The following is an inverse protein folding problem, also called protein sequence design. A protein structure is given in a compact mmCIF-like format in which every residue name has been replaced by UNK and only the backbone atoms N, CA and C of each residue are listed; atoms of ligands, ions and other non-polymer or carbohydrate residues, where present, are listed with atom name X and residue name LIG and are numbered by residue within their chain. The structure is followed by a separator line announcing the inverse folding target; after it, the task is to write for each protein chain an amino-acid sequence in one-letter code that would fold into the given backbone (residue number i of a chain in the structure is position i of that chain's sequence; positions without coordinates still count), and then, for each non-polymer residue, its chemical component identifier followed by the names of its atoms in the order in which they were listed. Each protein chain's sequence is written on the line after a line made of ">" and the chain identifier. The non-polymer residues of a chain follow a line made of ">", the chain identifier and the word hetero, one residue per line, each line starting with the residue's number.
data_IF_486349347908
#
_entry.id   IF_486349347908
#
_cell.length_a   1.000
_cell.length_b   1.000
_cell.length_c   1.000
_cell.angle_alpha   90.00
_cell.angle_beta   90.00
_cell.angle_gamma   90.00
#
_symmetry.space_group_name_H-M   'P 1'
#
loop_
_entity.id
_entity.type
_entity.pdbx_description
1 polymer ?
#
# COMPACT_ATOMS: atom_id res chain seq x y z
N UNK A 1 -17.76 -0.92 -10.32
CA UNK A 1 -16.92 -1.87 -11.14
C UNK A 1 -18.03 -2.66 -10.48
N UNK A 2 -17.98 -3.92 -11.54
CA UNK A 2 -18.86 -5.18 -11.95
C UNK A 2 -18.47 -6.27 -10.67
N UNK A 3 -19.50 -6.63 -9.82
CA UNK A 3 -18.92 -8.07 -8.33
C UNK A 3 -18.40 -8.35 -8.88
N UNK A 4 -18.33 -9.62 -10.07
CA UNK A 4 -17.38 -10.55 -10.53
C UNK A 4 -15.82 -10.07 -10.43
N UNK A 5 -16.01 -8.52 -10.72
CA UNK A 5 -14.38 -8.19 -10.97
C UNK A 5 -13.68 -7.92 -10.05
N UNK A 6 -14.29 -7.72 -8.99
CA UNK A 6 -13.47 -7.68 -7.51
C UNK A 6 -13.45 -8.34 -7.26
N UNK A 7 -13.66 -9.42 -7.05
CA UNK A 7 -13.50 -10.84 -6.64
C UNK A 7 -12.69 -11.44 -6.94
N UNK A 8 -12.53 -11.44 -8.56
CA UNK A 8 -10.79 -11.92 -9.40
C UNK A 8 -9.71 -10.97 -8.79
N UNK A 9 -9.78 -9.45 -8.95
CA UNK A 9 -8.93 -9.13 -8.45
C UNK A 9 -8.77 -9.46 -6.78
N UNK A 10 -9.27 -9.64 -5.98
CA UNK A 10 -9.07 -9.77 -4.82
C UNK A 10 -8.26 -11.12 -4.86
N UNK A 11 -8.89 -12.04 -5.08
CA UNK A 11 -8.11 -13.46 -5.58
C UNK A 11 -6.72 -13.40 -6.06
N UNK A 12 -6.75 -12.56 -7.06
CA UNK A 12 -5.40 -12.24 -7.71
C UNK A 12 -4.49 -11.35 -6.64
N UNK A 13 -4.90 -10.55 -5.58
CA UNK A 13 -4.19 -9.80 -4.73
C UNK A 13 -3.56 -10.82 -3.61
N UNK A 14 -4.15 -11.98 -3.15
CA UNK A 14 -4.32 -13.05 -2.48
C UNK A 14 -2.87 -13.59 -2.82
N UNK A 15 -2.79 -13.75 -4.31
CA UNK A 15 -1.98 -14.86 -4.79
C UNK A 15 -0.32 -14.21 -4.68
N UNK A 16 -1.01 -12.61 -4.83
CA UNK A 16 0.36 -11.54 -5.06
C UNK A 16 1.15 -11.31 -4.06
N UNK A 17 0.31 -11.51 -2.62
CA UNK A 17 0.91 -11.76 -1.14
C UNK A 17 0.95 -12.87 -0.91
N UNK A 18 0.88 -13.93 -1.47
CA UNK A 18 1.47 -15.50 -1.01
C UNK A 18 0.63 -16.30 0.14
N UNK A 19 -0.56 -15.54 -0.15
CA UNK A 19 -1.58 -15.95 1.43
C UNK A 19 -2.42 -17.00 0.18
N UNK A 20 -2.65 -18.17 0.82
CA UNK A 20 -3.34 -19.12 -0.11
C UNK A 20 -4.64 -18.78 0.17
N UNK A 21 -5.38 -19.12 -0.94
CA UNK A 21 -7.02 -18.65 -1.27
C UNK A 21 -8.11 -19.25 -0.47
N UNK A 22 -7.93 -20.21 0.06
CA UNK A 22 -8.70 -20.75 1.66
C UNK A 22 -8.34 -19.94 2.71
N UNK A 23 -7.13 -19.53 2.78
CA UNK A 23 -6.84 -18.29 4.20
C UNK A 23 -8.07 -17.19 3.85
N UNK A 24 -9.20 -17.74 4.98
CA UNK A 24 -10.53 -16.33 5.02
C UNK A 24 -9.90 -15.18 6.89
N UNK A 25 -8.73 -15.80 7.16
CA UNK A 25 -8.30 -15.17 8.16
C UNK A 25 -8.01 -13.45 7.78
N UNK A 26 -7.61 -13.29 6.49
CA UNK A 26 -7.49 -11.68 6.46
C UNK A 26 -8.18 -11.24 5.27
N UNK A 27 -9.14 -11.72 4.50
CA UNK A 27 -10.12 -10.86 4.18
C UNK A 27 -10.67 -9.64 4.08
N UNK A 28 -10.96 -9.25 5.49
CA UNK A 28 -11.82 -8.10 6.02
C UNK A 28 -10.38 -7.46 5.85
N UNK A 29 -9.55 -7.42 6.31
CA UNK A 29 -7.96 -6.25 6.09
C UNK A 29 -8.11 -6.22 4.07
N UNK A 30 -7.59 -6.68 3.79
CA UNK A 30 -7.59 -7.38 2.56
C UNK A 30 -8.71 -6.81 1.41
N UNK A 31 -10.16 -6.81 1.63
CA UNK A 31 -11.35 -6.37 1.26
C UNK A 31 -10.73 -4.86 2.05
N UNK A 32 -10.48 -3.91 2.84
CA UNK A 32 -10.53 -2.41 3.62
C UNK A 32 -9.48 -1.88 2.55
N UNK A 33 -8.29 -2.67 2.25
CA UNK A 33 -7.58 -2.40 1.88
C UNK A 33 -7.49 -1.92 0.09
N UNK A 34 -7.71 -3.05 -0.23
CA UNK A 34 -8.53 -2.42 -1.60
C UNK A 34 -9.47 -1.80 -2.21
N UNK A 35 -10.88 -1.65 -1.30
CA UNK A 35 -11.90 -0.45 -1.56
C UNK A 35 -11.35 1.00 -1.30
N UNK A 36 -10.36 1.05 -0.12
CA UNK A 36 -9.89 2.20 0.15
C UNK A 36 -8.56 2.77 -0.74
N UNK A 37 -8.26 1.78 -1.31
CA UNK A 37 -7.50 2.11 -2.97
C UNK A 37 -7.78 2.38 -4.12
N UNK A 38 -9.32 1.79 -4.28
CA UNK A 38 -10.01 2.14 -5.35
C UNK A 38 -10.34 3.76 -4.94
N UNK A 39 -11.22 3.45 -4.14
CA UNK A 39 -11.71 5.26 -3.90
C UNK A 39 -10.75 6.34 -3.75
N UNK A 40 -9.67 5.92 -3.38
CA UNK A 40 -8.11 7.08 -3.75
C UNK A 40 -8.28 7.34 -4.61
N UNK A 41 -8.07 6.30 -5.69
CA UNK A 41 -7.61 6.33 -7.05
C UNK A 41 -9.09 6.97 -7.70
N UNK A 42 -10.08 6.92 -7.29
CA UNK A 42 -10.84 7.30 -7.91
C UNK A 42 -11.27 8.56 -7.72
N UNK A 43 -10.64 9.24 -6.54
CA UNK A 43 -10.88 10.99 -5.96
C UNK A 43 -9.50 10.95 -6.50
N UNK A 44 -8.46 10.59 -7.03
CA UNK A 44 -7.27 11.07 -7.87
C UNK A 44 -7.48 12.16 -8.94
N UNK A 45 -8.09 10.42 -9.64
CA UNK A 45 -8.26 10.93 -11.52
C UNK A 45 -9.24 11.14 -11.26
N UNK A 46 -10.35 11.69 -10.80
CA UNK A 46 -11.49 12.11 -10.81
C UNK A 46 -12.25 11.55 -11.73
N UNK A 47 -12.96 9.93 -11.26
CA UNK A 47 -13.27 8.41 -12.57
C UNK A 47 -14.24 8.40 -11.73
N UNK A 48 -15.22 7.99 -11.64
CA UNK A 48 -16.13 7.11 -11.27
C UNK A 48 -16.40 5.70 -11.42
N UNK A 49 -15.10 4.70 -12.15
CA UNK A 49 -15.13 3.63 -12.35
C UNK A 49 -13.62 3.19 -12.87
N UNK A 50 -13.14 2.49 -12.70
CA UNK A 50 -11.35 2.16 -12.71
C UNK A 50 -11.77 1.18 -13.77
N UNK A 51 -10.67 1.82 -14.84
CA UNK A 51 -10.64 1.22 -16.19
C UNK A 51 -9.82 -0.03 -16.02
N UNK A 52 -9.92 -1.10 -16.76
CA UNK A 52 -9.17 -2.41 -17.16
C UNK A 52 -7.63 -1.85 -16.71
N UNK A 53 -6.76 -0.71 -17.76
CA UNK A 53 -5.46 -0.71 -17.43
C UNK A 53 -5.08 -0.17 -16.42
N UNK A 54 -5.93 0.42 -15.47
CA UNK A 54 -5.36 0.71 -14.23
C UNK A 54 -5.44 -0.54 -12.70
N UNK A 55 -6.06 -1.49 -13.21
CA UNK A 55 -6.26 -2.86 -12.52
C UNK A 55 -5.28 -3.27 -11.76
N UNK A 56 -3.88 -3.65 -12.77
CA UNK A 56 -2.62 -3.62 -12.24
C UNK A 56 -1.45 -2.56 -10.99
N UNK A 57 -1.82 -1.19 -11.50
CA UNK A 57 -1.76 -0.45 -10.45
C UNK A 57 -2.54 -0.21 -9.32
N UNK A 58 -3.76 -0.39 -9.64
CA UNK A 58 -4.91 -0.50 -7.95
C UNK A 58 -4.40 -1.87 -7.21
N UNK A 59 -3.88 -3.07 -8.01
CA UNK A 59 -3.43 -3.81 -7.06
C UNK A 59 -2.38 -3.74 -6.55
N UNK A 60 -1.38 -2.97 -6.99
CA UNK A 60 0.19 -2.91 -6.78
C UNK A 60 -0.31 -2.14 -5.29
N UNK A 61 -0.74 -1.07 -5.28
CA UNK A 61 -0.72 -0.02 -4.16
C UNK A 61 -1.50 -0.10 -3.38
N UNK A 62 -2.73 -1.85 -3.36
CA UNK A 62 -3.73 -2.13 -2.39
C UNK A 62 -2.76 -3.36 -1.55
N UNK A 63 -1.53 -4.09 -2.54
CA UNK A 63 -0.86 -4.62 -2.21
C UNK A 63 0.17 -3.76 -0.90
N UNK A 64 0.81 -2.39 -1.64
CA UNK A 64 1.86 -2.10 -0.75
C UNK A 64 1.21 -1.30 0.45
N UNK A 65 -0.09 -0.96 0.75
CA UNK A 65 -1.14 -0.54 1.46
C UNK A 65 -1.51 -1.46 2.49
N UNK A 66 -1.45 -2.50 2.27
CA UNK A 66 -1.56 -4.11 2.77
C UNK A 66 -0.44 -4.49 4.41
N UNK A 67 0.71 -4.01 2.96
CA UNK A 67 1.83 -4.78 3.87
C UNK A 67 2.67 -3.42 4.44
N UNK A 68 2.42 -1.98 4.37
CA UNK A 68 2.77 -1.30 4.98
C UNK A 68 1.95 -0.94 6.33
N UNK A 69 0.25 -1.20 6.33
CA UNK A 69 -0.39 -1.02 7.51
C UNK A 69 -0.87 -2.75 8.27
N UNK A 70 -0.94 -3.92 7.81
CA UNK A 70 -1.66 -4.76 8.22
C UNK A 70 -0.23 -5.89 8.49
N UNK A 71 0.21 -5.69 7.77
CA UNK A 71 1.62 -6.88 7.71
C UNK A 71 2.79 -6.52 8.65
N UNK A 72 2.10 -7.71 9.77
CA UNK A 72 3.43 -7.56 10.96
C UNK A 72 4.84 -7.37 10.37
N UNK A 73 5.35 -6.36 11.54
CA UNK A 73 6.79 -6.12 11.14
C UNK A 73 7.26 -7.80 11.57
N UNK A 74 8.03 -8.13 10.04
CA UNK A 74 8.84 -9.39 9.91
C UNK A 74 10.00 -8.89 11.36
N UNK A 75 9.29 -10.23 12.16
CA UNK A 75 10.30 -10.38 13.55
C UNK A 75 11.35 -10.21 13.64
N UNK A 76 12.07 -8.97 12.71
CA UNK A 76 13.57 -8.89 13.41
C UNK A 76 13.31 -8.86 14.91
N UNK A 77 13.92 -9.86 15.72
CA UNK A 77 13.96 -9.74 16.79
C UNK A 77 14.50 -8.33 17.49
N UNK A 78 13.44 -8.35 18.39
CA UNK A 78 13.81 -7.04 20.06
C UNK A 78 13.93 -5.58 19.37
N UNK A 79 13.10 -5.21 19.82
CA UNK A 79 13.05 -3.77 19.80
C UNK A 79 13.54 -2.48 18.88
N UNK A 80 12.51 -1.96 18.89
CA UNK A 80 12.61 -0.46 19.39
C UNK A 80 14.23 -0.36 19.93
N UNK A 81 15.33 0.19 19.25
CA UNK A 81 16.38 0.60 19.77
C UNK A 81 16.24 2.13 19.28
N UNK A 82 15.51 3.24 19.56
CA UNK A 82 16.02 4.39 19.42
C UNK A 82 17.25 4.59 19.91
N UNK A 83 18.34 4.47 18.57
CA UNK A 83 20.11 4.49 18.90
C UNK A 83 20.21 6.17 19.03
N UNK A 84 20.32 6.93 20.51
CA UNK A 84 20.34 8.04 20.46
C UNK A 84 21.86 8.61 20.06
N UNK A 85 22.26 8.64 19.64
CA UNK A 85 23.96 9.54 19.20
C UNK A 85 24.60 8.51 20.12
N UNK A 86 25.32 7.84 19.50
CA UNK A 86 26.81 6.76 20.56
C UNK A 86 27.93 7.97 20.05
N UNK A 87 28.32 9.15 21.11
CA UNK A 87 29.69 9.76 20.89
C UNK A 87 30.98 8.98 21.33
N UNK A 88 31.42 8.00 20.45
CA UNK A 88 33.10 7.55 21.36
C UNK A 88 34.41 8.48 20.39
N UNK A 89 34.64 9.93 20.85
CA UNK A 89 35.25 10.64 20.38
C UNK A 89 34.89 11.32 19.08
N UNK A 90 35.81 11.64 17.99
CA UNK A 90 35.63 12.01 16.76
C UNK A 90 35.66 11.61 15.48
N UNK A 91 35.10 10.45 16.21
CA UNK A 91 33.80 9.30 14.86
C UNK A 91 32.39 9.40 14.99
N UNK A 92 31.90 10.20 14.20
CA UNK A 92 30.19 10.12 14.31
C UNK A 92 29.60 9.55 13.15
N UNK A 93 29.50 7.66 13.56
CA UNK A 93 28.41 7.23 12.47
C UNK A 93 27.25 7.69 12.67
N UNK A 94 26.25 8.24 11.78
CA UNK A 94 24.76 8.21 11.81
C UNK A 94 24.48 6.90 10.85
N UNK A 95 23.68 6.25 11.42
CA UNK A 95 22.39 5.27 10.84
C UNK A 95 21.44 5.98 10.97
N UNK A 96 21.09 6.00 9.93
CA UNK A 96 19.80 6.95 9.40
C UNK A 96 18.87 5.58 9.15
N UNK A 97 17.96 5.89 10.45
CA UNK A 97 16.96 4.83 11.22
C UNK A 97 15.85 5.33 10.20
N UNK A 98 15.17 4.47 9.25
CA UNK A 98 14.27 5.06 8.27
C UNK A 98 12.79 4.63 9.73
N UNK A 99 12.85 5.26 9.77
CA UNK A 99 11.36 5.16 11.19
C UNK A 99 9.92 5.18 9.84
N UNK A 100 9.22 3.53 9.76
CA UNK A 100 8.17 3.59 8.87
C UNK A 100 7.02 4.96 9.77
N UNK A 101 6.83 5.81 8.65
CA UNK A 101 6.59 7.36 8.78
C UNK A 101 5.07 6.46 8.20
N UNK A 102 4.05 6.53 9.35
CA UNK A 102 2.76 5.83 9.31
C UNK A 102 2.34 7.15 7.73
N UNK A 103 2.19 6.18 6.49
CA UNK A 103 2.11 6.58 5.58
C UNK A 103 0.49 7.39 5.30
N UNK A 104 0.28 8.65 5.50
CA UNK A 104 -1.23 9.30 5.31
C UNK A 104 -1.86 8.47 3.99
N UNK A 105 -2.97 8.02 4.50
CA UNK A 105 -2.98 7.29 3.14
C UNK A 105 -3.23 7.57 2.36
N UNK A 106 -2.79 8.90 1.58
CA UNK A 106 -3.11 9.28 0.24
C UNK A 106 -1.98 9.22 -0.63
N UNK A 107 -0.78 9.45 0.59
CA UNK A 107 1.00 9.31 0.19
C UNK A 107 1.36 7.48 -0.92
N UNK A 108 0.62 6.52 -0.50
CA UNK A 108 1.17 5.57 -1.61
C UNK A 108 0.44 5.79 -2.82
N UNK A 109 -0.68 6.77 -2.61
CA UNK A 109 -1.79 7.09 -3.94
C UNK A 109 -0.82 8.24 -5.13
N UNK A 110 -0.23 8.81 -4.11
CA UNK A 110 0.56 9.98 -4.72
C UNK A 110 1.96 9.31 -5.27
N UNK A 111 2.59 8.08 -5.11
CA UNK A 111 3.63 7.51 -4.95
C UNK A 111 3.36 6.55 -6.56
N UNK A 112 2.39 6.71 -6.93
CA UNK A 112 1.75 6.37 -8.38
C UNK A 112 1.49 7.54 -9.25
N UNK A 113 1.48 8.73 -8.79
CA UNK A 113 0.78 9.61 -9.63
C UNK A 113 1.39 9.61 -10.94
N UNK A 114 2.59 9.31 -11.33
CA UNK A 114 3.27 9.21 -12.97
C UNK A 114 2.11 8.20 -13.40
N UNK A 115 2.12 7.10 -13.07
CA UNK A 115 0.59 6.16 -13.56
C UNK A 115 -0.23 7.06 -13.72
N UNK A 116 -0.69 7.51 -12.98
CA UNK A 116 -2.41 7.57 -12.83
C UNK A 116 -2.74 8.97 -13.26
N UNK A 117 -1.58 9.79 -13.18
CA UNK A 117 -1.86 10.84 -14.59
C UNK A 117 -2.49 10.66 -15.74
N UNK A 118 -2.19 9.79 -16.65
CA UNK A 118 -2.73 9.46 -17.94
C UNK A 118 -4.33 9.31 -17.79
N UNK A 119 -4.59 8.69 -16.99
CA UNK A 119 -6.19 9.43 -16.21
C UNK A 119 -7.03 10.03 -15.41
N UNK A 120 -6.57 10.85 -15.08
CA UNK A 120 -6.71 11.58 -14.36
C UNK A 120 -7.36 13.27 -15.18
N UNK A 121 -8.62 12.82 -15.04
CA UNK A 121 -9.62 14.29 -15.79
C UNK A 121 -9.86 15.76 -14.59
N UNK A 122 -9.16 16.45 -15.63
CA UNK A 122 -9.42 17.97 -14.66
C UNK A 122 -10.48 18.15 -14.97
N UNK A 123 -10.78 18.65 -13.45
CA UNK A 123 -12.31 19.39 -13.67
C UNK A 123 -12.10 21.17 -13.16
N UNK A 124 -12.44 22.06 -13.89
CA UNK A 124 -12.56 23.61 -14.07
C UNK A 124 -13.70 23.44 -12.94
#
# INVERSE_FOLDING_TARGET
>A
MEPNRRETLLTKLKILLGIPVTDTSKDVQLGFSFDFTIDGIKNYCNISDIPVQLENTTLLIAKDYYLNQFAEPATAGETELNVQSVKRGDVQFNFAAYAKKGVEGTAFIKSYAAQLNAFRKLRW
#
